data_IF_024050192426
#
_entry.id   IF_024050192426
#
_cell.length_a   1.000
_cell.length_b   1.000
_cell.length_c   1.000
_cell.angle_alpha   90.00
_cell.angle_beta   90.00
_cell.angle_gamma   90.00
#
_symmetry.space_group_name_H-M   'P 1'
#
loop_
_entity.id
_entity.type
_entity.pdbx_description
1 polymer ?
#
# COMPACT_ATOMS: atom_id res chain seq x y z
N UNK A 1 -23.19 0.29 -3.95
CA UNK A 1 -21.77 0.33 -3.78
C UNK A 1 -20.74 0.21 -2.58
N UNK A 2 -20.28 -1.42 -3.01
CA UNK A 2 -19.29 -2.21 -1.68
C UNK A 2 -18.37 -1.06 -1.11
N UNK A 3 -18.26 -1.02 0.04
CA UNK A 3 -16.77 -0.30 0.50
C UNK A 3 -15.65 -1.35 0.87
N UNK A 4 -14.45 -0.97 -0.05
CA UNK A 4 -13.48 -1.70 -0.41
C UNK A 4 -12.69 -2.04 1.41
N UNK A 5 -12.38 -3.32 1.23
CA UNK A 5 -11.74 -3.41 3.02
C UNK A 5 -9.92 -2.86 2.32
N UNK A 6 -9.33 -1.74 3.63
CA UNK A 6 -8.32 -0.95 3.67
C UNK A 6 -7.54 -1.81 4.09
N UNK A 7 -6.35 -2.47 3.37
CA UNK A 7 -5.30 -3.27 4.12
C UNK A 7 -3.81 -2.36 4.65
N UNK A 8 -3.79 -0.97 5.51
CA UNK A 8 -2.56 -0.33 5.46
C UNK A 8 -1.05 -1.16 6.19
N UNK A 9 -0.25 -0.68 5.51
CA UNK A 9 1.11 -1.15 5.79
C UNK A 9 2.03 -0.31 6.44
N UNK A 10 2.53 -0.28 7.53
CA UNK A 10 3.30 0.97 8.00
C UNK A 10 4.94 0.10 8.38
N UNK A 11 6.15 0.69 8.04
CA UNK A 11 7.08 0.48 8.74
C UNK A 11 7.45 0.64 9.86
N UNK A 12 7.49 -0.19 10.98
CA UNK A 12 7.90 0.24 12.28
C UNK A 12 9.75 -0.22 13.06
N UNK A 13 10.55 0.37 12.29
CA UNK A 13 11.40 -0.02 12.53
C UNK A 13 12.29 -0.84 12.04
N UNK A 14 12.55 -2.31 12.30
CA UNK A 14 12.55 -3.92 12.16
C UNK A 14 11.77 -4.36 11.71
N UNK A 15 10.24 -4.08 12.09
CA UNK A 15 9.06 -4.76 12.22
C UNK A 15 8.20 -3.69 11.23
N UNK A 16 7.11 -5.39 10.61
CA UNK A 16 5.85 -4.32 10.12
C UNK A 16 4.84 -3.97 10.35
N UNK A 17 4.03 -3.26 10.31
CA UNK A 17 2.83 -2.98 11.24
C UNK A 17 1.53 -3.27 9.77
N UNK A 18 0.79 -4.28 9.99
CA UNK A 18 -0.41 -4.02 9.03
C UNK A 18 -1.93 -3.46 9.83
N UNK A 19 -2.66 -2.80 9.35
CA UNK A 19 -3.79 -2.43 9.83
C UNK A 19 -5.04 -2.82 8.97
N UNK A 20 -5.76 -3.67 9.31
CA UNK A 20 -7.20 -4.30 8.17
C UNK A 20 -8.09 -3.27 8.64
N UNK A 21 -9.16 -2.36 7.89
CA UNK A 21 -10.33 -1.32 7.75
C UNK A 21 -11.01 -2.29 7.25
N UNK A 22 -12.35 -2.79 7.49
CA UNK A 22 -13.27 -3.06 6.64
C UNK A 22 -14.49 -3.00 7.69
N UNK A 23 -16.19 -2.63 7.12
CA UNK A 23 -17.23 -2.24 7.46
C UNK A 23 -17.04 -1.30 9.13
N UNK A 24 -16.39 -0.57 9.36
CA UNK A 24 -16.32 0.11 10.42
C UNK A 24 -15.53 -0.55 11.79
N UNK A 25 -14.85 -1.44 11.35
CA UNK A 25 -13.84 -2.33 12.28
C UNK A 25 -12.75 -2.13 12.01
N UNK A 26 -11.81 -2.57 12.64
CA UNK A 26 -10.35 -2.16 12.63
C UNK A 26 -9.87 -3.64 13.34
N UNK A 27 -8.80 -4.33 12.88
CA UNK A 27 -8.20 -5.22 13.22
C UNK A 27 -6.40 -4.90 13.07
N UNK A 28 -5.37 -4.78 13.64
CA UNK A 28 -4.20 -4.91 13.20
C UNK A 28 -3.55 -6.43 14.07
N UNK A 29 -1.81 -6.08 13.15
CA UNK A 29 -1.08 -7.47 13.08
C UNK A 29 0.35 -6.95 13.21
N UNK A 30 0.94 -7.46 13.76
CA UNK A 30 2.72 -7.29 13.53
C UNK A 30 3.38 -8.52 12.74
N UNK A 31 4.69 -8.50 12.01
CA UNK A 31 5.38 -9.02 11.43
C UNK A 31 6.82 -8.57 10.99
N UNK A 32 7.66 -9.55 11.19
CA UNK A 32 9.11 -9.40 11.17
C UNK A 32 9.66 -8.75 9.27
N UNK A 33 8.38 -9.04 8.61
CA UNK A 33 9.07 -8.58 7.35
C UNK A 33 7.53 -8.25 6.32
N UNK A 34 7.44 -7.61 5.09
CA UNK A 34 6.50 -7.19 4.73
C UNK A 34 5.49 -8.50 4.04
N UNK A 35 6.55 -9.76 3.63
CA UNK A 35 5.74 -10.88 3.15
C UNK A 35 4.82 -11.42 3.85
N UNK A 36 5.35 -11.63 5.35
CA UNK A 36 4.86 -12.09 6.21
C UNK A 36 3.76 -11.02 6.94
N UNK A 37 4.03 -9.69 6.93
CA UNK A 37 2.39 -8.79 7.03
C UNK A 37 1.92 -8.80 6.27
N UNK A 38 1.97 -9.26 4.24
CA UNK A 38 1.39 -9.38 3.70
C UNK A 38 0.17 -10.51 3.85
N UNK A 39 0.68 -11.50 4.55
CA UNK A 39 -0.02 -13.19 4.76
C UNK A 39 -1.07 -12.71 5.99
N UNK A 40 -0.17 -12.14 6.90
CA UNK A 40 -1.33 -11.76 8.21
C UNK A 40 -2.34 -10.70 8.08
N UNK A 41 -2.56 -9.58 6.72
CA UNK A 41 -3.57 -9.24 6.12
C UNK A 41 -4.83 -10.07 5.67
N UNK A 42 -4.54 -11.04 4.85
CA UNK A 42 -5.28 -12.14 4.88
C UNK A 42 -6.27 -12.63 5.71
N UNK A 43 -5.67 -12.94 6.48
CA UNK A 43 -5.65 -13.46 7.95
C UNK A 43 -6.61 -12.65 9.01
N UNK A 44 -6.24 -11.38 8.85
CA UNK A 44 -7.42 -10.53 9.49
C UNK A 44 -8.72 -10.18 8.58
N UNK A 45 -8.53 -10.01 7.04
CA UNK A 45 -9.53 -10.53 6.80
C UNK A 45 -10.47 -11.14 6.64
N UNK A 46 -10.00 -12.23 6.81
CA UNK A 46 -10.60 -13.72 6.82
C UNK A 46 -11.66 -13.71 8.20
N UNK A 47 -11.00 -12.96 9.37
CA UNK A 47 -11.35 -12.78 11.13
C UNK A 47 -12.55 -11.82 10.71
N UNK A 48 -12.28 -10.63 10.25
CA UNK A 48 -13.65 -9.91 9.71
C UNK A 48 -14.58 -9.75 8.89
N UNK A 49 -14.60 -11.06 8.30
CA UNK A 49 -15.24 -11.09 6.81
C UNK A 49 -15.63 -12.15 6.56
N UNK A 50 -15.93 -13.22 7.84
CA UNK A 50 -15.54 -14.83 7.59
C UNK A 50 -16.69 -15.15 6.27
N UNK A 51 -17.93 -14.83 6.18
CA UNK A 51 -19.23 -15.00 5.31
C UNK A 51 -19.34 -14.23 3.94
N UNK A 52 -18.10 -13.19 3.78
CA UNK A 52 -18.40 -12.38 2.63
C UNK A 52 -17.27 -13.08 1.44
N UNK A 53 -18.11 -13.56 0.32
CA UNK A 53 -17.33 -14.02 -1.06
C UNK A 53 -16.94 -13.35 -1.80
N UNK A 54 -17.62 -12.16 -1.89
CA UNK A 54 -16.75 -11.13 -2.73
C UNK A 54 -16.33 -10.01 -2.18
N UNK A 55 -14.89 -9.99 -1.71
CA UNK A 55 -13.38 -8.92 -0.74
C UNK A 55 -13.01 -8.47 -1.97
N UNK A 56 -13.26 -7.20 -1.97
CA UNK A 56 -11.72 -6.41 -2.75
C UNK A 56 -10.76 -5.75 -1.22
N UNK A 57 -9.76 -6.10 -1.08
CA UNK A 57 -9.04 -5.69 -0.37
C UNK A 57 -7.98 -4.75 -1.69
N UNK A 58 -7.72 -3.73 -0.86
CA UNK A 58 -6.87 -2.46 -1.22
C UNK A 58 -5.75 -2.60 -0.10
N UNK A 59 -4.45 -2.34 -0.96
CA UNK A 59 -3.08 -2.32 0.19
C UNK A 59 -2.71 -1.54 -0.29
N UNK A 60 -2.12 -0.57 0.65
CA UNK A 60 -1.91 1.05 0.84
C UNK A 60 -0.36 0.65 2.02
N UNK A 61 0.37 1.58 1.52
CA UNK A 61 1.88 1.63 2.36
C UNK A 61 2.04 3.24 2.79
N UNK A 62 1.93 3.44 4.10
CA UNK A 62 1.02 4.60 4.26
C UNK A 62 0.14 5.38 3.84
N UNK A 63 -0.41 4.96 3.16
CA UNK A 63 -1.28 5.46 2.19
C UNK A 63 -1.55 5.59 0.68
N UNK A 64 -0.27 4.65 0.35
CA UNK A 64 0.38 4.59 -1.12
C UNK A 64 -0.13 2.87 -1.19
N UNK A 65 -0.91 3.25 -2.83
CA UNK A 65 -0.66 1.69 -3.40
C UNK A 65 -0.15 0.99 -4.09
N UNK A 66 0.93 2.13 -4.79
CA UNK A 66 1.41 1.89 -5.92
C UNK A 66 3.19 1.85 -4.61
N UNK A 67 3.03 2.38 -3.77
CA UNK A 67 4.57 1.86 -3.11
C UNK A 67 4.40 1.23 -2.54
N UNK A 68 3.14 0.18 -2.22
CA UNK A 68 3.16 -0.90 -1.70
C UNK A 68 3.42 -1.45 -2.25
N UNK A 69 2.64 -2.01 -3.78
CA UNK A 69 3.18 -3.00 -4.74
C UNK A 69 4.54 -3.00 -5.18
N UNK A 70 4.98 -1.82 -5.40
CA UNK A 70 6.75 -2.30 -5.47
C UNK A 70 7.52 -2.61 -4.24
N UNK A 71 7.14 -2.18 -3.05
CA UNK A 71 7.57 -2.78 -1.79
C UNK A 71 7.36 -4.40 -1.80
N UNK A 72 6.29 -4.73 -1.90
CA UNK A 72 6.24 -6.05 -2.13
C UNK A 72 6.38 -6.93 -2.83
N UNK A 73 6.59 -6.44 -4.24
CA UNK A 73 7.00 -7.18 -5.59
C UNK A 73 8.84 -7.17 -5.00
N UNK A 74 9.24 -6.04 -4.23
CA UNK A 74 11.00 -6.12 -4.51
C UNK A 74 11.05 -6.83 -2.87
N UNK A 75 10.15 -6.98 -2.00
CA UNK A 75 10.58 -8.21 -0.90
C UNK A 75 10.40 -9.30 -1.29
N UNK A 76 9.40 -9.84 -2.24
CA UNK A 76 9.01 -11.16 -2.40
C UNK A 76 9.94 -11.62 -3.33
N UNK A 77 10.90 -10.83 -4.21
CA UNK A 77 11.67 -11.35 -5.34
C UNK A 77 12.86 -11.34 -4.05
N UNK A 78 13.35 -10.79 -3.12
CA UNK A 78 14.35 -11.12 -2.69
C UNK A 78 15.29 -9.99 -2.81
N UNK A 79 14.92 -8.97 -3.49
CA UNK A 79 15.46 -7.89 -3.96
C UNK A 79 15.87 -6.72 -3.09
N UNK A 80 15.68 -7.31 -1.78
CA UNK A 80 16.39 -6.63 -0.56
C UNK A 80 17.91 -6.56 -0.04
N UNK A 81 18.55 -6.15 -1.16
CA UNK A 81 19.63 -6.08 -1.17
C UNK A 81 19.98 -4.43 -1.11
N UNK A 82 20.66 -3.79 -0.03
CA UNK A 82 20.67 -2.70 0.45
C UNK A 82 20.32 -1.78 -0.28
N UNK A 83 20.76 -1.74 -1.37
CA UNK A 83 20.89 -0.82 -2.72
C UNK A 83 19.94 -0.93 -3.67
N UNK A 84 18.58 -0.37 -3.75
CA UNK A 84 17.91 -0.23 -4.68
C UNK A 84 17.13 1.17 -4.31
N UNK A 85 17.30 2.26 -4.66
CA UNK A 85 16.41 3.24 -4.29
C UNK A 85 15.18 2.98 -4.98
N UNK A 86 13.37 3.02 -4.45
CA UNK A 86 12.77 2.95 -5.43
C UNK A 86 12.77 4.15 -5.95
N UNK A 87 12.48 4.19 -7.37
CA UNK A 87 12.49 5.15 -8.51
C UNK A 87 11.19 5.86 -8.22
N UNK A 88 11.24 6.80 -7.06
CA UNK A 88 10.51 8.57 -7.21
C UNK A 88 10.49 8.48 -8.32
N UNK A 89 9.17 7.99 -9.13
CA UNK A 89 8.26 8.59 -9.78
C UNK A 89 8.16 10.40 -9.70
N UNK A 90 8.77 10.82 -10.66
CA UNK A 90 8.69 12.24 -10.88
C UNK A 90 7.47 12.59 -11.24
N UNK A 91 6.97 13.03 -10.04
CA UNK A 91 5.44 13.73 -10.09
C UNK A 91 5.64 14.88 -11.23
N UNK A 92 5.50 14.65 -12.36
CA UNK A 92 5.06 15.47 -13.39
C UNK A 92 4.24 16.58 -13.18
N UNK A 93 4.64 17.25 -12.33
CA UNK A 93 4.13 18.39 -12.43
C UNK A 93 4.48 19.53 -13.36
N UNK A 94 3.49 19.46 -14.21
CA UNK A 94 3.44 20.24 -15.06
C UNK A 94 3.25 21.23 -15.20
N UNK A 95 4.16 22.25 -14.95
CA UNK A 95 3.71 24.03 -14.62
C UNK A 95 2.63 24.12 -16.15
N UNK A 96 1.49 25.01 -15.25
CA UNK A 96 0.80 25.57 -16.55
C UNK A 96 1.76 26.61 -17.64
N UNK A 97 1.73 26.19 -19.09
CA UNK A 97 2.15 26.40 -20.01
C UNK A 97 2.24 28.32 -20.01
N UNK A 98 3.12 29.11 -20.05
CA UNK A 98 2.92 30.51 -20.33
C UNK A 98 1.81 31.11 -21.14
N UNK A 99 0.83 31.50 -21.05
CA UNK A 99 -0.03 32.40 -21.86
C UNK A 99 0.59 32.81 -23.16
N UNK A 100 -0.23 32.42 -24.63
CA UNK A 100 0.81 32.84 -25.96
C UNK A 100 0.78 33.92 -25.69
N UNK A 101 2.15 34.85 -26.16
CA UNK A 101 2.53 36.39 -26.11
C UNK A 101 1.76 36.87 -26.96
N UNK A 102 0.57 37.78 -26.28
CA UNK A 102 0.24 38.76 -27.40
C UNK A 102 1.01 39.56 -28.47
N UNK A 103 0.89 38.98 -29.90
CA UNK A 103 1.04 39.68 -30.96
C UNK A 103 1.16 41.50 -30.69
N UNK A 104 2.38 42.01 -30.84
CA UNK A 104 2.41 43.78 -31.12
C UNK A 104 3.44 43.87 -32.69
#
# INVERSE_FOLDING_TARGET
MYEPILANYTARGTDWTVEVKAKGQTKTATAPDLVTARERADTLVEELLANDKKRTVVHTLDGDAVGFTAAYLTARLGLDNPVTAIPTQARTDKAPAPPPAAMA
#
